data_IF_260361915094
#
_entry.id   IF_260361915094
#
_cell.length_a   1.000
_cell.length_b   1.000
_cell.length_c   1.000
_cell.angle_alpha   90.00
_cell.angle_beta   90.00
_cell.angle_gamma   90.00
#
_symmetry.space_group_name_H-M   'P 1'
#
loop_
_entity.id
_entity.type
_entity.pdbx_description
1 polymer ?
#
# COMPACT_ATOMS: atom_id res chain seq x y z
N UNK A 1 13.57 -10.67 -12.63
CA UNK A 1 11.83 -10.81 -13.71
C UNK A 1 12.74 -11.12 -14.98
N UNK A 2 12.07 -12.33 -15.98
CA UNK A 2 12.81 -12.94 -16.90
C UNK A 2 12.47 -12.22 -18.38
N UNK A 3 13.50 -12.42 -19.12
CA UNK A 3 13.58 -11.72 -20.52
C UNK A 3 12.37 -12.24 -21.24
N UNK A 4 11.80 -11.14 -21.41
CA UNK A 4 10.48 -11.09 -22.47
C UNK A 4 10.76 -10.99 -24.12
N UNK A 5 9.74 -11.37 -24.63
CA UNK A 5 10.04 -11.43 -26.37
C UNK A 5 9.71 -10.12 -26.57
N UNK A 6 10.05 -9.34 -27.62
CA UNK A 6 9.81 -8.02 -28.21
C UNK A 6 8.48 -8.49 -29.38
N UNK A 7 7.05 -8.52 -29.15
CA UNK A 7 5.85 -8.65 -30.05
C UNK A 7 6.02 -7.59 -31.20
N UNK A 8 6.43 -6.19 -30.92
CA UNK A 8 6.71 -5.06 -32.01
C UNK A 8 7.14 -3.70 -31.45
N UNK A 9 7.76 -3.06 -32.40
CA UNK A 9 7.56 -1.62 -32.15
C UNK A 9 6.54 -1.12 -32.04
N UNK A 10 6.82 0.36 -30.93
CA UNK A 10 5.48 1.24 -30.84
C UNK A 10 6.34 2.60 -31.27
N UNK A 11 5.80 2.78 -32.04
CA UNK A 11 6.35 4.41 -32.72
C UNK A 11 8.21 4.28 -32.87
N UNK A 12 8.85 5.33 -31.85
CA UNK A 12 10.45 5.23 -32.59
C UNK A 12 11.22 4.79 -31.20
N UNK A 13 10.49 4.93 -30.02
CA UNK A 13 10.62 4.41 -28.87
C UNK A 13 10.30 3.65 -27.87
N UNK A 14 9.24 3.07 -28.10
CA UNK A 14 8.81 1.68 -27.35
C UNK A 14 8.75 0.48 -27.88
N UNK A 15 8.40 -0.52 -27.31
CA UNK A 15 8.45 -1.40 -27.54
C UNK A 15 7.21 -2.62 -26.59
N UNK A 16 6.55 -3.48 -27.64
CA UNK A 16 5.39 -4.25 -26.87
C UNK A 16 6.12 -5.73 -26.71
N UNK A 17 6.03 -6.17 -25.14
CA UNK A 17 6.36 -7.07 -25.13
C UNK A 17 5.53 -8.10 -24.81
N UNK A 18 5.79 -9.44 -24.41
CA UNK A 18 4.76 -10.43 -24.45
C UNK A 18 4.90 -11.02 -22.93
N UNK A 19 4.15 -10.87 -22.32
CA UNK A 19 4.26 -10.51 -21.02
C UNK A 19 3.45 -11.91 -20.34
N UNK A 20 3.70 -12.53 -19.47
CA UNK A 20 2.90 -13.69 -18.89
C UNK A 20 1.84 -13.13 -18.40
N UNK A 21 1.21 -14.02 -18.09
CA UNK A 21 -0.36 -13.34 -17.34
C UNK A 21 -0.37 -13.56 -15.89
N UNK A 22 0.66 -13.79 -15.44
CA UNK A 22 1.39 -13.17 -13.64
C UNK A 22 1.27 -11.13 -13.94
N UNK A 23 1.66 -11.06 -14.91
CA UNK A 23 1.51 -9.74 -15.22
C UNK A 23 0.68 -8.74 -15.91
N UNK A 24 -0.70 -9.92 -16.23
CA UNK A 24 -1.57 -9.30 -17.50
C UNK A 24 -1.92 -7.85 -16.50
N UNK A 25 -1.90 -7.37 -15.68
CA UNK A 25 -2.14 -5.60 -14.92
C UNK A 25 -1.39 -4.56 -15.99
N UNK A 26 -0.09 -5.35 -15.97
CA UNK A 26 1.01 -4.43 -16.62
C UNK A 26 0.77 -4.21 -18.17
N UNK A 27 0.84 -2.62 -18.13
CA UNK A 27 0.58 -2.32 -19.77
C UNK A 27 1.81 -2.99 -20.46
N UNK A 28 1.82 -3.54 -21.51
CA UNK A 28 2.91 -4.48 -22.22
C UNK A 28 3.58 -3.85 -22.54
N UNK A 29 3.22 -2.10 -23.18
CA UNK A 29 4.32 -1.78 -23.92
C UNK A 29 5.25 -0.60 -22.68
N UNK A 30 6.61 -0.64 -23.74
CA UNK A 30 7.37 -0.20 -22.53
C UNK A 30 8.10 1.11 -23.36
N UNK A 31 8.95 1.87 -22.97
CA UNK A 31 9.75 3.06 -23.27
C UNK A 31 11.01 2.17 -23.44
N UNK A 32 11.92 2.64 -24.30
CA UNK A 32 13.36 1.45 -24.85
C UNK A 32 14.36 1.92 -23.68
N UNK A 33 14.31 3.23 -22.81
CA UNK A 33 14.89 3.24 -21.30
C UNK A 33 14.83 2.39 -20.45
N UNK A 34 13.78 1.79 -20.23
CA UNK A 34 13.08 0.63 -19.43
C UNK A 34 13.60 -0.50 -19.28
N UNK A 35 14.21 -0.62 -20.88
CA UNK A 35 14.58 -2.09 -21.39
C UNK A 35 15.82 -2.37 -21.00
N UNK A 36 16.53 -3.25 -20.50
CA UNK A 36 17.98 -3.76 -21.01
C UNK A 36 18.13 -5.01 -21.64
N UNK A 37 18.78 -4.60 -22.33
CA UNK A 37 19.14 -5.93 -23.71
C UNK A 37 19.51 -7.20 -23.07
N UNK A 38 19.17 -8.07 -23.02
CA UNK A 38 19.24 -9.64 -22.52
C UNK A 38 20.47 -9.99 -24.12
N UNK A 39 21.67 -10.04 -23.06
CA UNK A 39 22.78 -10.71 -24.19
C UNK A 39 23.47 -12.04 -23.26
N UNK A 40 22.86 -12.88 -23.11
CA UNK A 40 23.15 -14.30 -22.39
C UNK A 40 23.73 -14.22 -21.00
N UNK A 41 23.25 -15.40 -20.24
CA UNK A 41 22.79 -16.11 -19.10
C UNK A 41 22.18 -15.74 -18.12
N UNK A 42 21.39 -16.27 -18.53
CA UNK A 42 20.03 -16.45 -18.03
C UNK A 42 20.04 -16.89 -16.22
N UNK A 43 20.98 -17.44 -15.82
CA UNK A 43 21.22 -17.28 -14.15
C UNK A 43 20.66 -16.33 -13.01
N UNK A 44 20.89 -14.68 -13.97
CA UNK A 44 20.37 -13.85 -12.99
C UNK A 44 18.79 -13.63 -13.37
N UNK A 45 18.44 -14.44 -13.60
CA UNK A 45 16.57 -14.17 -13.98
C UNK A 45 15.89 -14.84 -12.40
N UNK A 46 15.54 -13.52 -12.12
CA UNK A 46 14.77 -13.39 -10.77
C UNK A 46 13.32 -13.51 -11.02
N UNK A 47 12.99 -15.43 -10.22
CA UNK A 47 11.61 -15.87 -10.70
C UNK A 47 10.56 -14.41 -10.49
N UNK A 48 9.84 -15.04 -11.16
CA UNK A 48 7.71 -14.07 -10.89
C UNK A 48 7.37 -14.42 -9.99
N UNK A 49 7.85 -15.66 -9.02
CA UNK A 49 6.83 -16.04 -7.92
C UNK A 49 7.40 -15.32 -6.82
N UNK A 50 6.17 -14.32 -6.12
CA UNK A 50 5.89 -13.90 -5.24
C UNK A 50 5.70 -12.07 -5.70
N UNK A 51 5.81 -11.85 -6.84
CA UNK A 51 5.35 -10.34 -7.35
C UNK A 51 3.43 -10.55 -6.86
N UNK A 52 3.08 -10.26 -6.12
CA UNK A 52 1.54 -9.76 -6.11
C UNK A 52 1.25 -8.08 -6.64
N UNK A 53 0.91 -8.22 -7.94
CA UNK A 53 0.52 -7.08 -9.03
C UNK A 53 -1.11 -6.63 -7.93
N UNK A 54 -1.50 -6.04 -7.03
CA UNK A 54 -2.29 -5.90 -6.62
C UNK A 54 -3.12 -4.84 -7.72
N UNK A 55 -4.60 -5.02 -7.82
CA UNK A 55 -5.37 -4.32 -9.45
C UNK A 55 -5.87 -3.27 -8.90
N UNK A 56 -6.31 -2.84 -7.57
CA UNK A 56 -6.21 -2.06 -6.63
C UNK A 56 -5.44 -0.93 -5.80
N UNK A 57 -4.52 -0.12 -6.20
CA UNK A 57 -4.18 1.02 -5.49
C UNK A 57 -5.03 1.54 -4.61
N UNK A 58 -6.33 1.46 -4.80
CA UNK A 58 -7.33 1.71 -3.47
C UNK A 58 -6.89 0.61 -2.39
N UNK A 59 -5.80 0.30 -1.85
CA UNK A 59 -5.60 -0.52 -0.80
C UNK A 59 -6.69 0.61 0.27
N UNK A 60 -7.50 -0.37 0.66
CA UNK A 60 -8.71 -0.25 1.56
C UNK A 60 -7.65 -0.09 2.70
N UNK A 61 -7.65 1.13 3.10
CA UNK A 61 -6.72 1.66 4.88
C UNK A 61 -7.92 0.73 5.77
N UNK A 62 -7.00 -0.49 6.30
CA UNK A 62 -7.37 -0.85 7.56
C UNK A 62 -6.86 -1.09 8.29
N UNK A 63 -7.38 0.05 9.89
CA UNK A 63 -6.99 0.48 10.84
C UNK A 63 -6.65 -1.01 11.26
N UNK A 64 -5.44 -1.04 12.07
CA UNK A 64 -4.84 -2.08 12.58
C UNK A 64 -5.06 -2.05 14.14
N UNK A 65 -4.32 -0.83 14.56
CA UNK A 65 -4.15 -0.25 16.38
C UNK A 65 -4.47 1.13 16.45
N UNK A 66 -4.13 1.74 17.60
CA UNK A 66 -4.39 2.77 18.27
C UNK A 66 -2.95 2.70 19.09
N UNK A 67 -2.20 3.58 18.71
CA UNK A 67 -0.52 3.80 18.86
C UNK A 67 -0.59 4.32 20.20
N UNK A 68 -1.26 5.47 19.85
CA UNK A 68 -1.16 6.78 20.80
C UNK A 68 -2.84 7.70 21.25
N UNK A 69 -3.29 8.35 21.97
CA UNK A 69 -4.15 9.30 22.47
C UNK A 69 -3.72 10.60 23.08
N UNK A 70 -3.80 11.79 22.23
CA UNK A 70 -3.84 13.05 22.50
C UNK A 70 -5.08 14.10 22.65
N UNK A 71 -4.86 15.21 23.65
CA UNK A 71 -5.80 16.22 23.38
C UNK A 71 -5.31 17.21 23.31
N UNK A 72 -5.42 18.51 21.99
CA UNK A 72 -5.05 19.55 22.44
C UNK A 72 -5.57 20.57 22.37
N UNK A 73 -5.64 21.36 23.63
CA UNK A 73 -6.45 22.66 23.88
C UNK A 73 -6.20 23.77 23.49
N UNK A 74 -7.36 24.16 22.78
CA UNK A 74 -7.23 25.73 22.23
C UNK A 74 -8.12 26.25 22.53
N UNK A 75 -7.93 28.17 22.67
CA UNK A 75 -8.55 29.26 22.84
C UNK A 75 -9.68 28.47 23.50
N UNK A 76 -10.54 28.15 22.90
CA UNK A 76 -12.27 28.05 22.73
C UNK A 76 -12.86 26.53 22.91
N UNK A 77 -12.32 25.59 22.46
CA UNK A 77 -12.24 23.91 21.90
C UNK A 77 -10.84 23.11 22.72
N UNK A 78 -11.77 21.87 22.84
CA UNK A 78 -10.39 20.96 22.87
C UNK A 78 -10.50 19.63 21.61
N UNK A 79 -9.56 19.08 21.18
CA UNK A 79 -9.38 18.73 20.01
C UNK A 79 -9.05 17.40 20.23
N UNK A 80 -9.72 15.81 20.20
CA UNK A 80 -9.04 14.52 20.90
C UNK A 80 -8.72 14.06 19.19
N UNK A 81 -7.81 13.46 18.99
CA UNK A 81 -6.78 12.67 17.89
C UNK A 81 -6.36 11.26 18.63
N UNK A 82 -6.45 10.68 17.78
CA UNK A 82 -5.45 9.13 17.85
C UNK A 82 -4.78 8.52 16.88
N UNK A 83 -3.88 7.92 16.94
CA UNK A 83 -2.54 7.80 16.24
C UNK A 83 -2.86 6.44 15.70
N UNK A 84 -2.97 6.27 14.65
CA UNK A 84 -4.15 5.26 13.74
C UNK A 84 -2.57 4.50 13.22
N UNK A 85 -2.23 3.03 13.53
CA UNK A 85 -1.50 1.98 12.68
C UNK A 85 -2.65 1.60 11.49
N UNK A 86 -2.32 1.76 10.12
CA UNK A 86 -2.86 1.34 9.02
C UNK A 86 -2.47 -0.04 8.36
N UNK A 87 -3.18 -1.15 8.20
CA UNK A 87 -2.11 -2.18 7.22
C UNK A 87 -1.46 -2.00 5.83
N UNK A 88 -0.47 -2.12 5.73
CA UNK A 88 0.67 -2.09 4.78
C UNK A 88 1.48 -1.06 4.92
N UNK A 89 1.05 -0.16 6.55
CA UNK A 89 2.00 0.92 6.23
C UNK A 89 2.69 0.46 7.48
N UNK A 90 4.13 1.11 7.48
CA UNK A 90 5.21 1.37 8.56
C UNK A 90 4.40 2.16 9.63
N UNK A 91 5.55 1.45 11.27
CA UNK A 91 4.65 2.56 12.02
C UNK A 91 5.38 4.02 11.79
N UNK A 92 6.06 4.49 11.15
CA UNK A 92 6.14 5.77 10.77
C UNK A 92 4.98 6.61 9.46
N UNK A 93 4.23 5.72 9.08
CA UNK A 93 3.17 6.00 8.04
C UNK A 93 1.95 6.19 9.16
N UNK A 94 2.28 5.97 10.31
CA UNK A 94 0.61 6.00 10.93
C UNK A 94 0.06 7.50 11.26
N UNK A 95 -1.17 7.83 10.87
CA UNK A 95 -1.41 9.23 11.31
C UNK A 95 -2.68 9.77 12.22
N UNK A 96 -2.87 10.78 12.12
CA UNK A 96 -3.41 11.20 13.74
C UNK A 96 -4.83 11.27 13.25
N UNK A 97 -5.62 10.42 13.25
CA UNK A 97 -6.88 11.14 12.93
C UNK A 97 -7.96 11.36 14.27
N UNK A 98 -9.43 11.94 13.67
CA UNK A 98 -10.34 12.26 14.86
C UNK A 98 -10.71 11.29 15.97
N UNK A 99 -10.67 11.22 16.95
CA UNK A 99 -11.22 10.51 17.92
C UNK A 99 -12.58 9.95 17.88
N UNK A 100 -13.12 10.93 17.91
CA UNK A 100 -14.56 10.26 17.07
C UNK A 100 -15.10 10.19 16.07
N UNK A 101 -14.21 10.41 15.03
CA UNK A 101 -14.68 9.85 13.82
C UNK A 101 -14.23 8.57 13.87
N UNK A 102 -12.97 8.05 14.28
CA UNK A 102 -12.13 6.51 14.81
C UNK A 102 -13.25 5.89 15.24
N UNK A 103 -13.93 6.42 16.59
CA UNK A 103 -14.63 5.72 17.33
C UNK A 103 -15.98 5.31 16.40
N UNK A 104 -16.77 5.98 15.72
CA UNK A 104 -17.85 5.68 15.00
C UNK A 104 -17.29 5.10 13.71
N UNK A 105 -16.36 4.66 13.24
CA UNK A 105 -15.76 3.91 11.91
C UNK A 105 -15.50 2.58 12.97
N UNK A 106 -14.54 2.68 13.25
CA UNK A 106 -13.54 1.65 13.72
C UNK A 106 -14.03 1.29 15.34
N UNK A 107 -15.22 0.95 15.84
CA UNK A 107 -15.33 1.16 17.48
C UNK A 107 -14.72 -0.03 18.22
N UNK A 108 -14.28 -1.19 17.62
CA UNK A 108 -13.34 -2.12 18.14
C UNK A 108 -12.13 -1.81 17.99
N UNK A 109 -11.69 -0.99 17.92
CA UNK A 109 -10.34 -0.34 18.19
C UNK A 109 -10.14 -0.19 19.76
N UNK A 110 -11.18 0.53 20.27
CA UNK A 110 -11.33 0.92 21.56
C UNK A 110 -11.94 -0.16 22.60
N UNK A 111 -10.93 0.01 23.78
CA UNK A 111 -11.87 -1.17 24.54
C UNK A 111 -12.64 -0.19 25.35
N UNK A 112 -13.75 -1.37 25.35
CA UNK A 112 -14.64 -1.05 26.79
C UNK A 112 -13.91 -1.14 27.80
N UNK A 113 -13.93 0.44 28.48
CA UNK A 113 -13.60 0.18 30.23
C UNK A 113 -14.82 -0.12 30.62
N UNK A 114 -15.23 -1.61 31.17
CA UNK A 114 -16.47 -1.53 32.35
C UNK A 114 -15.96 -0.91 33.57
N UNK A 115 -16.53 0.33 33.90
CA UNK A 115 -16.87 0.69 35.32
C UNK A 115 -16.75 0.02 36.39
N UNK A 116 -16.02 -0.70 36.26
CA UNK A 116 -15.33 -1.68 37.97
C UNK A 116 -15.93 -0.45 39.29
N UNK A 117 -16.49 -0.18 39.28
CA UNK A 117 -17.66 0.33 40.94
C UNK A 117 -16.82 -0.36 41.79
N UNK A 118 -15.74 -0.21 42.67
CA UNK A 118 -15.11 -0.39 43.34
C UNK A 118 -16.00 0.59 44.94
N UNK A 119 -16.74 0.01 45.59
CA UNK A 119 -17.48 0.82 46.94
C UNK A 119 -16.55 0.78 47.81
#
# INVERSE_FOLDING_TARGET
MGPYKILRHVGKVAYELDLPNELALVHPVFHVSMLKKCIGDLSTIVPLEGLEIKENLADEEVPLEILDRQVKRLRNKEIASVKVLWRNHLVEGATWEADADMKSRYPYLFPFTPILNLR
#
